data_IF_138076447600
#
_entry.id   IF_138076447600
#
_cell.length_a   1.000
_cell.length_b   1.000
_cell.length_c   1.000
_cell.angle_alpha   90.00
_cell.angle_beta   90.00
_cell.angle_gamma   90.00
#
_symmetry.space_group_name_H-M   'P 1'
#
loop_
_entity.id
_entity.type
_entity.pdbx_description
1 polymer ?
#
# COMPACT_ATOMS: atom_id res chain seq x y z
N UNK A 1 -4.21 0.49 2.33
CA UNK A 1 -4.55 -0.60 1.42
C UNK A 1 -4.22 -0.43 0.68
N UNK A 2 -3.42 -0.23 -0.32
CA UNK A 2 -2.36 -1.46 -1.00
C UNK A 2 -1.67 -2.38 -1.00
N UNK A 3 -1.49 -2.57 0.64
CA UNK A 3 -0.86 -3.97 0.85
C UNK A 3 -1.94 -4.44 1.06
N UNK A 4 -3.31 -4.63 1.22
CA UNK A 4 -3.95 -4.96 2.43
C UNK A 4 -4.03 -6.71 1.54
N UNK A 5 -4.20 -6.58 -0.07
CA UNK A 5 -4.48 -7.89 -1.02
C UNK A 5 -2.85 -9.28 -0.38
N UNK A 6 -2.02 -8.53 -0.27
CA UNK A 6 -1.05 -9.47 -0.23
C UNK A 6 -0.69 -9.66 1.32
N UNK A 7 -1.14 -8.96 2.65
CA UNK A 7 -1.04 -9.44 3.71
C UNK A 7 -2.40 -10.49 4.33
N UNK A 8 -3.53 -10.32 3.46
CA UNK A 8 -4.43 -11.01 4.02
C UNK A 8 -4.48 -12.64 2.55
N UNK A 9 -4.06 -11.98 1.36
CA UNK A 9 -3.65 -13.12 0.62
C UNK A 9 -4.90 -14.37 0.73
N UNK A 10 -6.26 -14.09 1.05
CA UNK A 10 -7.36 -14.88 1.17
C UNK A 10 -7.25 -16.34 -0.26
N UNK A 11 -6.77 -15.52 -1.41
CA UNK A 11 -7.42 -17.05 -2.16
C UNK A 11 -5.63 -17.21 -2.64
N UNK A 12 -4.76 -16.90 -2.02
CA UNK A 12 -3.40 -17.38 -2.25
C UNK A 12 -3.07 -17.29 -3.81
N UNK A 13 -3.09 -15.76 -4.09
CA UNK A 13 -2.77 -15.08 -5.26
C UNK A 13 -1.13 -14.55 -5.32
N UNK A 14 -0.44 -14.17 -3.66
CA UNK A 14 0.92 -13.80 -3.76
C UNK A 14 1.18 -15.33 -3.04
N UNK A 15 3.01 -15.12 -3.24
CA UNK A 15 4.00 -15.88 -2.79
C UNK A 15 3.80 -16.04 -1.03
N UNK A 16 4.01 -16.79 -0.64
CA UNK A 16 4.22 -16.91 1.39
C UNK A 16 5.12 -16.11 1.43
N UNK A 17 6.08 -15.53 0.74
CA UNK A 17 7.77 -14.59 1.22
C UNK A 17 6.89 -13.51 0.95
N UNK A 18 5.98 -12.88 -0.01
CA UNK A 18 5.76 -11.66 -0.53
C UNK A 18 4.59 -11.03 0.77
N UNK A 19 3.75 -12.02 1.38
CA UNK A 19 3.27 -12.01 2.59
C UNK A 19 3.96 -11.61 3.29
N UNK A 20 4.91 -12.17 3.47
CA UNK A 20 5.85 -12.10 4.81
C UNK A 20 6.42 -11.01 4.89
N UNK A 21 6.87 -10.87 4.12
CA UNK A 21 7.43 -9.04 3.77
C UNK A 21 6.74 -8.20 3.88
N UNK A 22 5.37 -8.36 3.65
CA UNK A 22 4.31 -7.52 3.74
C UNK A 22 4.26 -7.48 5.23
N UNK A 23 3.79 -8.08 5.65
CA UNK A 23 3.43 -8.21 7.38
C UNK A 23 5.48 -7.62 8.04
N UNK A 24 6.42 -8.07 7.71
CA UNK A 24 7.32 -7.49 7.98
C UNK A 24 7.43 -5.85 8.03
N UNK A 25 7.37 -4.98 6.85
CA UNK A 25 7.82 -3.89 6.77
C UNK A 25 6.23 -3.35 7.39
N UNK A 26 5.08 -3.81 7.92
CA UNK A 26 3.59 -3.24 8.64
C UNK A 26 4.66 -3.04 10.03
N UNK A 27 4.97 -4.47 10.67
CA UNK A 27 5.21 -4.53 11.86
C UNK A 27 6.13 -3.55 12.45
N UNK A 28 7.68 -3.59 11.17
CA UNK A 28 8.49 -2.38 11.21
C UNK A 28 8.38 -0.99 11.80
N UNK A 29 7.29 -1.04 10.51
CA UNK A 29 6.56 0.72 10.43
C UNK A 29 5.68 1.15 11.70
N UNK A 30 4.86 0.22 11.94
CA UNK A 30 4.13 0.45 13.71
C UNK A 30 4.63 0.54 14.36
N UNK A 31 5.75 -0.63 14.71
CA UNK A 31 6.55 -0.25 15.87
C UNK A 31 6.93 1.15 15.96
N UNK A 32 7.70 2.00 15.09
CA UNK A 32 8.60 2.84 14.86
C UNK A 32 7.33 3.84 15.16
N UNK A 33 6.68 4.09 14.40
CA UNK A 33 5.34 4.95 14.71
C UNK A 33 5.15 5.12 16.44
N UNK A 34 4.54 3.81 17.04
CA UNK A 34 4.40 3.69 18.50
C UNK A 34 5.50 4.33 19.18
N UNK A 35 6.75 3.88 19.07
CA UNK A 35 7.63 4.56 19.36
C UNK A 35 8.04 6.36 19.80
N UNK A 36 7.73 6.59 18.76
CA UNK A 36 7.74 7.80 17.85
C UNK A 36 7.04 8.59 18.88
N UNK A 37 5.59 7.92 18.67
CA UNK A 37 4.44 8.44 19.62
C UNK A 37 4.67 8.32 21.01
N UNK A 38 5.10 7.53 21.89
CA UNK A 38 5.33 7.17 22.75
C UNK A 38 5.46 8.61 23.84
N UNK A 39 6.09 9.38 23.27
CA UNK A 39 6.22 10.66 24.56
C UNK A 39 5.00 11.72 24.35
N UNK A 40 3.92 11.34 23.40
CA UNK A 40 3.01 12.16 22.86
C UNK A 40 1.48 11.86 23.73
N UNK A 41 1.87 10.03 23.43
CA UNK A 41 0.32 9.39 23.72
C UNK A 41 0.83 8.16 24.52
N UNK A 42 1.63 8.27 25.83
CA UNK A 42 1.92 7.36 26.27
C UNK A 42 1.02 5.87 27.11
N UNK A 43 0.18 6.26 26.92
CA UNK A 43 -0.98 5.35 27.99
C UNK A 43 -1.37 4.18 26.94
N UNK A 44 -2.05 4.85 25.52
CA UNK A 44 -2.15 4.27 24.21
C UNK A 44 -1.64 3.34 24.02
N UNK A 45 -0.16 4.37 23.40
CA UNK A 45 0.89 3.27 22.66
C UNK A 45 1.66 2.12 23.88
N UNK A 46 1.88 2.26 25.04
CA UNK A 46 1.82 1.55 25.74
C UNK A 46 0.92 0.16 25.89
N UNK A 47 -0.24 0.69 26.20
CA UNK A 47 -0.86 -0.63 25.92
C UNK A 47 -0.83 -1.41 24.49
N UNK A 48 -0.88 -0.48 23.35
CA UNK A 48 -1.06 -1.13 22.07
C UNK A 48 0.61 -2.60 21.73
N UNK A 49 1.87 -1.48 22.20
CA UNK A 49 3.10 -1.87 22.41
C UNK A 49 2.93 -3.55 23.24
N UNK A 50 2.27 -3.33 24.39
CA UNK A 50 2.29 -4.65 25.49
C UNK A 50 1.73 -5.81 24.91
N UNK A 51 0.22 -5.49 23.79
CA UNK A 51 -0.58 -6.46 23.43
C UNK A 51 0.27 -6.84 22.04
N UNK A 52 0.90 -6.45 21.65
CA UNK A 52 1.52 -6.86 19.95
C UNK A 52 3.20 -7.62 20.09
N UNK A 53 3.94 -6.77 20.77
CA UNK A 53 5.28 -6.72 20.84
C UNK A 53 6.35 -7.02 22.05
N UNK A 54 5.68 -7.12 23.42
CA UNK A 54 6.71 -6.80 24.28
C UNK A 54 5.28 -7.46 25.51
N UNK A 55 6.26 -7.69 26.58
CA UNK A 55 5.42 -7.87 27.90
C UNK A 55 5.52 -6.38 29.00
N UNK A 56 7.02 -5.63 28.18
CA UNK A 56 7.24 -4.89 29.02
C UNK A 56 7.08 -3.15 28.30
N UNK A 57 7.40 -2.15 29.12
CA UNK A 57 6.27 -0.93 28.46
C UNK A 57 7.38 -0.52 27.30
N UNK A 58 6.79 0.09 26.20
CA UNK A 58 6.96 0.75 25.31
C UNK A 58 8.14 1.79 25.80
N UNK A 59 8.26 2.08 26.89
CA UNK A 59 8.46 3.36 27.24
C UNK A 59 10.36 3.27 28.13
N UNK A 60 10.77 1.86 27.83
CA UNK A 60 11.86 1.29 27.92
C UNK A 60 12.32 1.35 26.63
N UNK A 61 11.72 1.22 25.79
CA UNK A 61 12.37 0.73 24.10
C UNK A 61 13.05 2.22 23.70
N UNK A 62 14.32 1.76 22.87
CA UNK A 62 15.13 3.28 21.89
C UNK A 62 14.18 3.31 20.81
N UNK A 63 14.69 4.79 19.90
CA UNK A 63 14.19 5.10 18.80
C UNK A 63 15.71 4.65 18.44
N UNK A 64 15.52 3.73 17.30
CA UNK A 64 16.66 3.72 16.68
C UNK A 64 16.98 4.75 15.48
N UNK A 65 18.00 4.84 14.95
CA UNK A 65 18.31 5.60 13.38
C UNK A 65 18.02 4.90 12.44
N UNK A 66 17.04 5.51 11.35
CA UNK A 66 16.78 4.89 10.51
C UNK A 66 18.05 4.32 9.60
N UNK A 67 17.61 2.46 8.83
CA UNK A 67 18.71 1.81 8.45
C UNK A 67 19.08 2.57 7.32
N UNK A 68 20.36 2.99 7.20
CA UNK A 68 20.93 3.56 5.87
C UNK A 68 20.51 3.32 4.49
N UNK A 69 20.44 2.05 4.17
CA UNK A 69 19.54 1.39 3.42
C UNK A 69 18.31 1.55 3.10
N UNK A 70 17.43 1.98 3.64
CA UNK A 70 16.35 2.33 3.55
C UNK A 70 16.51 3.96 2.67
N UNK A 71 16.68 4.25 1.76
CA UNK A 71 16.60 5.10 0.59
C UNK A 71 16.59 4.53 -0.56
N UNK A 72 15.25 4.38 -0.94
CA UNK A 72 14.23 3.94 -2.00
C UNK A 72 13.88 5.28 -3.25
N UNK A 73 14.03 5.02 -4.50
CA UNK A 73 12.96 5.75 -5.28
C UNK A 73 11.57 6.04 -5.10
N UNK A 74 11.44 7.48 -5.34
CA UNK A 74 10.02 7.44 -4.88
C UNK A 74 8.81 7.56 -5.90
N UNK A 75 9.77 7.25 -7.34
CA UNK A 75 8.61 7.04 -8.45
C UNK A 75 7.70 6.13 -8.80
N UNK A 76 7.91 4.98 -8.38
CA UNK A 76 7.03 3.93 -8.08
C UNK A 76 5.41 4.14 -7.23
N UNK A 77 5.89 4.94 -5.60
CA UNK A 77 4.84 5.49 -4.88
C UNK A 77 4.42 6.40 -5.78
N UNK A 78 4.40 7.69 -6.06
CA UNK A 78 3.90 8.99 -6.75
C UNK A 78 3.21 8.24 -8.10
N UNK A 79 3.74 7.38 -8.65
CA UNK A 79 2.23 6.82 -9.68
C UNK A 79 1.19 6.41 -9.15
N UNK A 80 1.65 5.64 -8.08
CA UNK A 80 0.58 4.66 -7.40
C UNK A 80 -0.78 5.48 -6.54
N UNK A 81 -0.33 6.81 -5.80
CA UNK A 81 -0.98 7.52 -5.71
C UNK A 81 -1.67 8.44 -6.48
N UNK A 82 -0.92 8.40 -7.77
CA UNK A 82 -1.25 9.26 -8.94
C UNK A 82 -2.58 8.30 -9.55
N UNK A 83 -2.14 7.30 -10.12
CA UNK A 83 -3.09 6.12 -10.73
C UNK A 83 -4.49 6.03 -9.10
N UNK A 84 -4.21 6.02 -8.57
CA UNK A 84 -5.34 5.38 -7.39
C UNK A 84 -6.15 7.07 -7.50
N UNK A 85 -5.85 8.12 -7.37
CA UNK A 85 -6.58 9.21 -7.49
C UNK A 85 -6.98 9.44 -8.57
N UNK A 86 -6.74 8.81 -9.65
CA UNK A 86 -7.59 9.20 -10.85
C UNK A 86 -8.03 8.22 -11.10
N UNK A 87 -8.53 6.58 -10.48
CA UNK A 87 -9.07 5.91 -10.65
C UNK A 87 -10.20 6.25 -9.66
N UNK A 88 -10.32 6.63 -8.53
CA UNK A 88 -11.43 6.90 -7.89
C UNK A 88 -12.03 8.07 -8.50
N UNK A 89 -11.13 9.09 -9.03
CA UNK A 89 -12.30 10.38 -9.68
C UNK A 89 -13.57 9.77 -10.78
N UNK A 90 -12.71 8.42 -11.58
CA UNK A 90 -13.40 8.24 -12.85
C UNK A 90 -14.51 7.25 -12.09
N UNK A 91 -14.48 6.56 -11.01
CA UNK A 91 -15.07 5.47 -10.54
C UNK A 91 -16.82 6.47 -10.04
N UNK A 92 -15.98 8.16 -9.35
CA UNK A 92 -17.42 8.80 -8.86
C UNK A 92 -17.65 9.57 -10.11
N UNK A 93 -16.99 10.09 -11.39
CA UNK A 93 -18.11 10.40 -12.15
C UNK A 93 -18.85 9.68 -13.25
N UNK A 94 -19.11 8.04 -12.95
CA UNK A 94 -19.41 6.92 -13.29
C UNK A 94 -20.46 6.72 -12.58
N UNK A 95 -20.77 7.51 -11.15
CA UNK A 95 -21.65 7.14 -10.26
C UNK A 95 -21.40 5.64 -9.64
N UNK A 96 -20.04 5.22 -9.68
CA UNK A 96 -19.61 3.75 -9.62
C UNK A 96 -19.29 4.02 -7.62
N UNK A 97 -19.65 2.84 -6.74
CA UNK A 97 -18.74 2.59 -5.27
C UNK A 97 -17.53 2.47 -5.19
N UNK A 98 -16.78 2.76 -4.51
CA UNK A 98 -14.87 2.47 -4.50
C UNK A 98 -14.58 1.29 -4.67
N UNK A 99 -15.44 0.31 -4.08
CA UNK A 99 -15.55 -1.08 -4.11
C UNK A 99 -15.96 -2.27 -5.38
N UNK A 100 -16.34 -1.20 -6.38
CA UNK A 100 -17.08 -1.38 -7.19
C UNK A 100 -16.19 -2.34 -8.11
N UNK A 101 -16.17 -3.17 -8.81
CA UNK A 101 -15.05 -3.84 -10.10
C UNK A 101 -15.54 -2.78 -11.10
N UNK A 102 -14.47 -2.53 -11.62
CA UNK A 102 -14.53 -1.54 -13.00
C UNK A 102 -14.56 -2.65 -14.22
N UNK A 103 -15.52 -1.88 -14.56
CA UNK A 103 -15.28 -3.09 -16.24
C UNK A 103 -15.52 -2.31 -17.43
N UNK A 104 -14.66 -1.65 -17.20
CA UNK A 104 -14.33 -0.72 -18.61
C UNK A 104 -12.53 -1.19 -18.62
N UNK A 105 -12.23 -0.94 -19.60
CA UNK A 105 -10.65 -1.02 -20.47
C UNK A 105 -9.90 0.08 -20.02
N UNK A 106 -8.91 0.04 -18.66
CA UNK A 106 -7.49 0.51 -18.52
C UNK A 106 -6.75 0.52 -19.07
N UNK A 107 -6.03 1.49 -19.82
CA UNK A 107 -4.43 1.33 -20.55
C UNK A 107 -3.79 1.84 -19.31
N UNK A 108 -2.97 1.66 -18.90
CA UNK A 108 -1.27 1.90 -18.18
C UNK A 108 0.17 2.43 -19.56
N UNK A 109 0.73 2.95 -18.89
CA UNK A 109 1.95 3.17 -19.43
C UNK A 109 2.53 2.50 -18.98
N UNK A 110 4.09 1.96 -19.73
CA UNK A 110 4.84 1.37 -19.08
C UNK A 110 5.40 1.05 -17.35
N UNK A 111 5.37 2.64 -17.32
CA UNK A 111 5.59 3.22 -16.15
C UNK A 111 4.79 2.36 -15.08
N UNK A 112 3.76 1.79 -14.95
CA UNK A 112 3.12 1.59 -13.87
C UNK A 112 3.44 -0.08 -13.70
N UNK A 113 4.13 -0.89 -14.50
CA UNK A 113 4.38 -2.08 -14.71
C UNK A 113 4.59 -2.68 -13.43
N UNK A 114 5.36 -2.28 -12.44
CA UNK A 114 6.24 -2.58 -11.19
C UNK A 114 4.68 -2.09 -10.36
N UNK A 115 3.54 -1.65 -10.22
CA UNK A 115 3.10 -1.64 -9.67
C UNK A 115 1.49 -2.11 -10.25
N UNK A 116 1.49 -2.28 -11.17
CA UNK A 116 0.00 -2.93 -11.85
C UNK A 116 -0.88 -3.66 -10.99
N UNK A 117 -0.48 -4.86 -10.35
CA UNK A 117 -0.98 -5.65 -9.39
C UNK A 117 -1.42 -5.59 -8.24
N UNK A 118 -1.06 -3.75 -7.43
CA UNK A 118 -1.47 -3.26 -6.72
C UNK A 118 -2.65 -2.80 -7.06
N UNK A 119 -2.83 -2.03 -8.41
CA UNK A 119 -3.71 -1.26 -8.34
C UNK A 119 -5.03 -1.69 -9.15
N UNK A 120 -4.83 -3.30 -9.75
CA UNK A 120 -5.09 -4.69 -10.37
C UNK A 120 -6.62 -4.71 -8.97
N UNK A 121 -5.63 -5.09 -7.66
CA UNK A 121 -6.50 -5.55 -6.77
C UNK A 121 -7.44 -4.58 -5.74
N UNK A 122 -6.82 -3.35 -6.16
CA UNK A 122 -6.97 -1.67 -5.53
C UNK A 122 -8.63 -1.75 -5.74
N UNK A 123 -8.69 -1.73 -7.09
CA UNK A 123 -9.70 -1.03 -8.11
C UNK A 123 -10.78 -2.06 -8.43
N UNK A 124 -10.27 -3.55 -8.46
CA UNK A 124 -11.14 -4.69 -9.15
C UNK A 124 -11.13 -4.46 -10.57
N UNK A 125 -9.91 -3.84 -11.03
CA UNK A 125 -9.84 -4.11 -12.37
C UNK A 125 -10.28 -5.45 -13.02
N UNK A 126 -11.15 -5.22 -14.57
CA UNK A 126 -12.02 -6.17 -15.31
C UNK A 126 -10.97 -6.77 -15.99
N UNK A 127 -10.35 -5.71 -16.99
CA UNK A 127 -10.20 -5.36 -17.72
C UNK A 127 -8.83 -4.41 -17.74
N UNK A 128 -7.33 -4.37 -18.23
CA UNK A 128 -6.27 -3.56 -18.09
C UNK A 128 -5.30 -4.17 -19.34
N UNK A 129 -4.65 -3.16 -19.69
CA UNK A 129 -3.35 -3.27 -20.68
C UNK A 129 -2.39 -2.44 -20.46
N UNK A 130 -0.98 -2.80 -20.34
CA UNK A 130 0.36 -2.44 -20.47
C UNK A 130 0.56 -1.66 -21.76
N UNK A 131 0.68 -0.15 -22.17
CA UNK A 131 0.90 0.17 -23.60
C UNK A 131 2.72 0.41 -23.61
N UNK A 132 3.31 0.61 -24.91
CA UNK A 132 4.90 0.98 -24.81
C UNK A 132 4.41 2.39 -24.92
N UNK A 133 3.77 3.16 -24.30
CA UNK A 133 3.91 4.42 -24.84
C UNK A 133 4.57 5.03 -23.32
N UNK A 134 5.28 6.09 -23.44
CA UNK A 134 6.34 7.02 -22.19
C UNK A 134 5.21 8.18 -21.84
N UNK A 135 5.28 7.89 -20.70
CA UNK A 135 4.95 9.44 -19.93
C UNK A 135 3.80 8.53 -18.76
N UNK A 136 3.08 9.06 -17.42
CA UNK A 136 2.41 9.00 -16.49
C UNK A 136 0.94 9.07 -17.34
N UNK A 137 0.54 8.45 -18.25
CA UNK A 137 -0.61 8.41 -18.52
C UNK A 137 -1.54 7.19 -18.21
N UNK A 138 -3.02 7.44 -18.43
CA UNK A 138 -3.79 6.28 -17.85
C UNK A 138 -5.37 6.56 -18.46
N UNK A 139 -5.27 6.02 -19.21
CA UNK A 139 -6.63 5.96 -20.42
C UNK A 139 -7.62 5.00 -19.63
N UNK A 140 -8.86 5.21 -20.14
CA UNK A 140 -10.14 4.97 -19.59
C UNK A 140 -10.76 4.65 -20.95
N UNK A 141 -11.45 3.62 -21.62
CA UNK A 141 -12.18 2.88 -22.93
C UNK A 141 -13.47 2.27 -22.12
N UNK A 142 -14.61 2.91 -22.91
CA UNK A 142 -15.95 2.00 -22.40
C UNK A 142 -16.50 1.17 -23.53
#
# INVERSE_FOLDING_TARGET
>A
EAVKSRVYNEHGKYRESQQKASWYTLHTVFSNILKLLAPIMPIITDSIWRMLYSNRSIHLERIMDPDPRWNYPTKSLELLISANSKIWSYKKSMGLRLNDPLKVEVKFAIEYSDIIDELVDLHLLMNYKIIESTGEHIEFQS
#
